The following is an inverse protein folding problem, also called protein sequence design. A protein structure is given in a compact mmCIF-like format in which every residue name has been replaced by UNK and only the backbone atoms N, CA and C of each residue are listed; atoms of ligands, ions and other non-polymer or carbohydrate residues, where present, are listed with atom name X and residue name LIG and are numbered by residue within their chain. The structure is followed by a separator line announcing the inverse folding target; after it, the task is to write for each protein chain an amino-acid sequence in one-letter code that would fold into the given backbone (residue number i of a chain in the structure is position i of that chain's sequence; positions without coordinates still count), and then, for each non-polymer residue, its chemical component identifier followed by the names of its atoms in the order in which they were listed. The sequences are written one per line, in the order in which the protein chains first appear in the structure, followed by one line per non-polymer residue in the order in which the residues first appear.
data_IF_744476476693
#
_entry.id   IF_744476476693
#
_cell.length_a   1.000
_cell.length_b   1.000
_cell.length_c   1.000
_cell.angle_alpha   90.00
_cell.angle_beta   90.00
_cell.angle_gamma   90.00
#
_symmetry.space_group_name_H-M   'P 1'
#
loop_
_entity.id
_entity.type
_entity.pdbx_description
1 polymer ?
#
# COMPACT_ATOMS: atom_id res chain seq x y z
N UNK A 1 9.44 47.84 10.30
CA UNK A 1 8.11 47.42 9.85
C UNK A 1 8.08 47.77 8.62
N UNK A 2 7.83 47.06 7.48
CA UNK A 2 8.13 47.07 6.43
C UNK A 2 6.29 47.85 5.65
N UNK A 3 6.66 49.19 5.22
CA UNK A 3 5.11 49.32 5.02
C UNK A 3 4.42 49.43 4.04
N UNK A 4 4.30 48.17 3.43
CA UNK A 4 3.83 47.86 1.79
C UNK A 4 2.49 47.64 2.30
N UNK A 5 1.53 47.97 2.14
CA UNK A 5 0.01 47.51 1.94
C UNK A 5 0.24 45.91 1.35
N UNK A 6 0.84 44.96 2.41
CA UNK A 6 2.03 43.51 1.60
C UNK A 6 0.64 42.64 1.07
N UNK A 7 0.38 42.33 -0.21
CA UNK A 7 -0.09 41.41 -0.45
C UNK A 7 -0.03 39.42 0.26
N UNK A 8 0.86 40.00 0.86
CA UNK A 8 0.99 38.51 2.15
C UNK A 8 -0.23 38.67 3.26
N UNK A 9 -0.87 39.47 3.09
CA UNK A 9 -2.32 39.91 4.23
C UNK A 9 -3.52 39.51 3.72
N UNK A 10 -3.33 38.84 2.08
CA UNK A 10 -4.00 38.20 0.98
C UNK A 10 -3.55 36.74 0.67
N UNK A 11 -3.49 35.89 1.31
CA UNK A 11 -2.67 34.56 0.42
C UNK A 11 -3.10 33.75 -0.37
N UNK A 12 -4.51 33.98 -0.61
CA UNK A 12 -5.20 33.03 -1.37
C UNK A 12 -5.29 33.87 -3.03
N UNK A 13 -5.47 35.15 -2.41
CA UNK A 13 -5.33 36.21 -3.85
C UNK A 13 -4.50 36.01 -4.30
N UNK A 14 -3.45 36.16 -3.55
CA UNK A 14 -2.09 36.49 -4.00
C UNK A 14 -1.47 34.94 -4.75
N UNK A 15 -1.49 34.18 -4.26
CA UNK A 15 -1.59 32.69 -5.11
C UNK A 15 -1.91 32.74 -6.53
N UNK A 16 -3.16 32.82 -6.49
CA UNK A 16 -3.84 33.06 -7.46
C UNK A 16 -3.52 34.14 -8.62
N UNK A 17 -3.37 35.35 -8.00
CA UNK A 17 -2.79 36.19 -9.24
C UNK A 17 -1.26 36.11 -9.72
N UNK A 18 0.08 35.15 -8.86
CA UNK A 18 0.58 35.01 -9.26
C UNK A 18 1.01 33.28 -10.23
N UNK A 19 -0.77 32.43 -10.23
CA UNK A 19 -0.82 31.79 -11.19
C UNK A 19 -1.70 32.10 -12.53
N UNK A 20 -2.32 33.32 -12.16
CA UNK A 20 -2.58 34.02 -13.73
C UNK A 20 -1.78 34.88 -14.61
N UNK A 21 -0.97 35.48 -13.91
CA UNK A 21 -0.05 36.17 -14.13
C UNK A 21 1.35 36.80 -13.36
N UNK A 22 2.45 35.77 -13.61
CA UNK A 22 3.22 36.04 -12.52
C UNK A 22 4.69 36.60 -13.28
N UNK A 23 4.13 37.74 -14.05
CA UNK A 23 4.85 38.59 -14.73
C UNK A 23 4.98 39.76 -13.74
N UNK A 24 3.56 40.36 -13.48
CA UNK A 24 3.36 41.32 -12.30
C UNK A 24 3.22 41.16 -11.43
N UNK A 25 2.86 39.35 -10.52
CA UNK A 25 2.85 39.12 -9.19
C UNK A 25 4.29 38.54 -8.73
N UNK A 26 4.50 38.54 -7.73
CA UNK A 26 6.02 37.80 -7.23
C UNK A 26 5.00 36.80 -6.35
N UNK A 27 5.78 35.85 -6.47
CA UNK A 27 5.31 34.62 -5.28
C UNK A 27 5.30 34.32 -4.38
N UNK A 28 4.31 33.67 -3.29
CA UNK A 28 4.59 34.12 -2.03
C UNK A 28 5.72 33.77 -1.56
N UNK A 29 5.95 34.13 -0.13
CA UNK A 29 6.88 33.36 0.24
C UNK A 29 6.69 31.71 0.75
N UNK A 30 7.79 30.93 0.61
CA UNK A 30 7.28 28.93 0.53
C UNK A 30 7.22 29.37 2.18
N UNK A 31 7.41 29.56 3.05
CA UNK A 31 6.86 29.46 4.37
C UNK A 31 5.22 30.09 4.25
N UNK A 32 4.81 30.55 3.24
CA UNK A 32 3.46 31.25 3.30
C UNK A 32 2.76 30.69 2.23
N UNK A 33 3.16 30.07 1.39
CA UNK A 33 2.61 28.96 0.06
C UNK A 33 2.38 27.87 0.78
N UNK A 34 3.32 27.01 1.41
CA UNK A 34 3.47 25.82 2.83
C UNK A 34 1.80 25.52 3.47
N UNK A 35 2.29 27.17 4.24
CA UNK A 35 0.63 27.09 5.44
C UNK A 35 -0.43 27.42 4.68
N UNK A 36 -0.24 27.88 2.85
CA UNK A 36 -1.84 28.29 2.28
C UNK A 36 -2.15 26.25 1.48
N UNK A 37 -0.65 25.95 1.20
CA UNK A 37 -1.57 24.55 0.54
C UNK A 37 -1.74 23.46 1.86
N UNK A 38 -1.11 23.75 3.24
CA UNK A 38 -1.72 23.01 4.27
C UNK A 38 -3.36 23.39 4.63
N UNK A 39 -3.72 24.80 4.66
CA UNK A 39 -4.97 25.44 4.80
C UNK A 39 -6.19 25.01 3.98
N UNK A 40 -5.68 24.75 2.66
CA UNK A 40 -5.92 24.50 1.64
C UNK A 40 -5.65 23.11 0.14
N UNK A 41 -5.89 22.27 0.79
CA UNK A 41 -5.10 20.77 0.04
C UNK A 41 -5.31 20.81 -1.09
N UNK A 42 -7.24 20.95 -1.85
CA UNK A 42 -7.17 21.10 -3.47
C UNK A 42 -7.15 22.26 -4.04
N UNK A 43 -6.28 23.55 -3.65
CA UNK A 43 -5.97 24.64 -4.47
C UNK A 43 -5.58 24.34 -5.71
N UNK A 44 -4.42 23.69 -5.62
CA UNK A 44 -3.99 22.98 -7.10
C UNK A 44 -4.58 22.52 -7.81
N UNK A 45 -5.77 21.78 -7.58
CA UNK A 45 -7.08 21.18 -8.55
C UNK A 45 -7.10 21.63 -9.50
N UNK A 46 -7.09 21.17 -11.11
CA UNK A 46 -7.62 21.90 -12.33
C UNK A 46 -8.85 22.32 -12.45
N UNK A 47 -10.29 21.72 -11.56
CA UNK A 47 -11.46 22.51 -11.39
C UNK A 47 -11.67 23.75 -10.69
N UNK A 48 -10.77 23.24 -9.58
CA UNK A 48 -10.58 24.56 -8.59
C UNK A 48 -10.22 25.48 -8.83
N UNK A 49 -8.94 25.77 -9.59
CA UNK A 49 -8.29 26.68 -10.13
C UNK A 49 -8.62 27.73 -11.39
N UNK A 50 -9.56 26.43 -12.45
CA UNK A 50 -10.13 26.95 -13.28
C UNK A 50 -11.88 28.18 -12.76
N UNK A 51 -12.48 27.21 -11.74
CA UNK A 51 -13.31 28.12 -11.13
C UNK A 51 -12.92 29.24 -10.54
N UNK A 52 -12.00 29.47 -9.41
CA UNK A 52 -11.29 30.45 -8.90
C UNK A 52 -10.50 31.27 -9.70
N UNK A 53 -9.92 30.74 -11.00
CA UNK A 53 -9.51 31.95 -11.93
C UNK A 53 -11.22 32.47 -12.54
N UNK A 54 -12.13 32.10 -12.88
CA UNK A 54 -13.06 32.61 -13.38
C UNK A 54 -13.75 33.61 -12.14
N UNK A 55 -13.67 33.94 -10.83
CA UNK A 55 -14.21 34.55 -10.27
C UNK A 55 -13.63 35.42 -9.57
N UNK A 56 -12.01 35.30 -9.58
CA UNK A 56 -11.05 36.11 -9.85
C UNK A 56 -11.12 37.31 -11.23
N UNK A 57 -11.10 36.65 -12.15
CA UNK A 57 -11.88 37.54 -13.03
C UNK A 57 -12.78 38.93 -13.05
N UNK A 58 -13.74 38.29 -12.09
CA UNK A 58 -15.25 39.09 -12.04
C UNK A 58 -14.87 40.18 -10.70
N UNK A 59 -13.61 39.71 -10.20
CA UNK A 59 -13.77 40.57 -8.97
C UNK A 59 -12.91 42.08 -9.09
N UNK A 60 -12.40 42.20 -10.30
CA UNK A 60 -11.80 43.47 -10.58
C UNK A 60 -10.37 44.23 -9.56
N UNK A 61 -9.71 43.47 -9.52
CA UNK A 61 -8.91 43.32 -8.54
C UNK A 61 -7.88 44.33 -8.68
N UNK A 62 -7.82 44.53 -10.11
CA UNK A 62 -6.02 45.05 -10.43
C UNK A 62 -6.29 46.65 -10.48
N UNK A 63 -7.23 47.59 -10.46
CA UNK A 63 -7.57 48.67 -10.69
C UNK A 63 -7.22 48.97 -8.78
N UNK A 64 -7.37 48.43 -7.99
CA UNK A 64 -7.29 48.29 -6.36
C UNK A 64 -5.85 48.10 -6.00
N UNK A 65 -5.22 47.65 -6.60
CA UNK A 65 -3.58 47.12 -6.34
C UNK A 65 -3.03 47.79 -6.84
N UNK A 66 -3.36 48.57 -8.12
CA UNK A 66 -2.80 49.57 -9.03
C UNK A 66 -2.84 50.65 -8.32
N UNK A 67 -4.16 51.61 -7.52
CA UNK A 67 -4.34 52.42 -7.01
C UNK A 67 -2.90 52.34 -5.42
N UNK A 68 -3.27 51.20 -4.97
CA UNK A 68 -2.44 50.65 -3.84
C UNK A 68 -1.14 50.70 -4.38
N UNK A 69 -0.52 50.75 -5.32
CA UNK A 69 0.90 50.57 -5.74
C UNK A 69 1.38 52.02 -6.03
N UNK A 70 0.58 53.11 -6.31
CA UNK A 70 0.24 54.44 -6.68
C UNK A 70 0.44 55.12 -5.09
N UNK A 71 -0.19 54.45 -4.62
CA UNK A 71 -0.41 55.26 -3.03
C UNK A 71 1.25 55.50 -2.47
N UNK A 72 1.80 54.15 -2.40
CA UNK A 72 2.89 53.73 -2.12
C UNK A 72 3.00 53.16 -0.14
N UNK A 73 3.53 53.73 0.74
CA UNK A 73 3.77 53.25 1.49
C UNK A 73 2.54 53.43 2.78
N UNK A 74 2.05 52.73 3.41
CA UNK A 74 0.79 53.49 4.30
C UNK A 74 1.35 54.27 5.34
N UNK A 75 0.84 55.69 5.59
CA UNK A 75 1.18 56.70 7.04
C UNK A 75 1.28 55.95 8.03
N UNK A 76 2.46 56.43 8.66
CA UNK A 76 2.23 56.31 10.18
C UNK A 76 1.14 56.29 11.30
N UNK A 77 0.13 55.35 11.75
CA UNK A 77 -0.77 55.69 12.23
C UNK A 77 -0.82 56.39 13.47
N UNK A 78 0.54 57.16 13.78
CA UNK A 78 0.59 58.16 14.99
C UNK A 78 0.60 59.38 14.60
N UNK A 79 1.08 59.55 13.39
CA UNK A 79 1.03 61.09 12.65
C UNK A 79 -0.50 60.81 12.06
N UNK A 80 -1.04 60.10 11.29
CA UNK A 80 -1.94 60.24 11.11
C UNK A 80 -3.76 60.70 12.30
N UNK A 81 -3.46 59.99 13.46
CA UNK A 81 -4.11 60.13 14.63
C UNK A 81 -3.87 61.82 15.17
N UNK A 82 -2.52 62.56 15.04
CA UNK A 82 -2.50 63.31 15.21
C UNK A 82 -2.55 64.67 14.32
N UNK A 83 -2.84 64.18 12.61
CA UNK A 83 -3.35 65.10 11.97
C UNK A 83 -5.13 64.79 11.82
N UNK A 84 -5.57 63.65 12.37
CA UNK A 84 -7.40 64.11 12.82
C UNK A 84 -7.34 64.81 13.83
N UNK A 85 -6.71 64.38 14.63
CA UNK A 85 -6.89 65.71 15.97
C UNK A 85 -6.65 67.03 15.82
N UNK A 86 -5.76 67.14 14.74
CA UNK A 86 -5.39 68.67 14.17
C UNK A 86 -6.57 69.55 13.09
N UNK A 87 -7.10 68.37 12.28
CA UNK A 87 -8.69 68.73 11.87
C UNK A 87 -9.74 68.90 12.80
N UNK A 88 -9.91 68.36 13.68
CA UNK A 88 -10.80 68.42 14.73
C UNK A 88 -11.41 69.84 15.56
N UNK A 89 -9.54 69.80 15.56
CA UNK A 89 -10.02 71.44 16.40
C UNK A 89 -10.25 72.64 15.93
N UNK A 90 -11.24 73.43 16.40
CA UNK A 90 -11.48 74.76 15.79
C UNK A 90 -10.75 76.09 15.91
N UNK A 91 -9.80 75.86 16.88
CA UNK A 91 -8.66 77.06 17.12
C UNK A 91 -7.47 77.14 16.64
N UNK A 92 -7.14 75.95 15.89
CA UNK A 92 -5.98 75.56 15.12
C UNK A 92 -6.11 76.65 14.01
N UNK A 93 -4.45 77.64 14.42
CA UNK A 93 -4.22 78.54 12.84
C UNK A 93 -3.41 77.82 11.96
N UNK A 94 -4.52 77.85 11.20
CA UNK A 94 -3.33 76.88 9.52
C UNK A 94 -2.46 77.74 9.20
N UNK A 95 -1.31 78.05 8.42
CA UNK A 95 -0.59 78.45 7.94
C UNK A 95 -1.35 78.01 6.45
N UNK A 96 -1.39 78.12 5.25
CA UNK A 96 -2.27 77.77 4.38
C UNK A 96 -1.21 76.44 3.70
N UNK A 97 -0.24 76.03 3.76
CA UNK A 97 0.40 74.95 3.26
C UNK A 97 0.82 73.64 3.98
N UNK A 98 0.59 74.47 5.45
CA UNK A 98 0.25 72.82 6.61
C UNK A 98 -0.93 72.06 6.59
N UNK A 99 -1.57 73.04 6.72
CA UNK A 99 -3.48 71.99 6.04
C UNK A 99 -3.71 71.34 5.01
N UNK A 100 -3.17 71.79 4.06
CA UNK A 100 -3.10 71.19 2.65
C UNK A 100 -2.26 69.83 2.88
N UNK A 101 -1.32 69.47 4.04
CA UNK A 101 -0.28 68.39 3.95
C UNK A 101 -1.16 67.74 5.14
N UNK A 102 -1.64 68.15 6.02
CA UNK A 102 -2.28 67.39 7.03
C UNK A 102 -3.77 66.50 6.41
N UNK A 103 -4.63 67.63 5.46
CA UNK A 103 -5.73 67.29 4.96
C UNK A 103 -5.41 66.04 3.71
N UNK A 104 -4.02 65.88 3.22
CA UNK A 104 -3.42 65.08 2.27
C UNK A 104 -3.05 63.55 3.13
N UNK A 105 -2.28 63.75 4.19
CA UNK A 105 -2.35 62.61 5.09
C UNK A 105 -3.37 62.01 5.40
N UNK A 106 -4.61 62.45 5.94
CA UNK A 106 -5.50 61.81 6.10
C UNK A 106 -6.83 60.82 5.11
N UNK A 107 -6.75 61.70 3.81
CA UNK A 107 -6.53 61.16 2.44
C UNK A 107 -6.33 59.97 1.98
N UNK A 108 -4.68 59.87 2.24
CA UNK A 108 -4.30 58.72 2.16
C UNK A 108 -4.49 57.83 2.99
N UNK A 109 -4.60 57.89 4.05
CA UNK A 109 -4.75 56.60 4.90
C UNK A 109 -6.20 56.69 4.55
N UNK A 110 -7.50 57.22 4.48
CA UNK A 110 -8.58 57.13 4.11
C UNK A 110 -8.78 56.05 2.59
N UNK A 111 -8.02 56.44 1.89
CA UNK A 111 -8.23 55.64 0.60
C UNK A 111 -7.63 53.93 0.55
N UNK A 112 -6.22 54.47 1.73
CA UNK A 112 -5.68 52.80 1.98
C UNK A 112 -6.80 51.79 2.72
N UNK A 113 -7.23 52.54 3.92
CA UNK A 113 -7.88 51.95 4.29
C UNK A 113 -9.80 51.25 3.50
N UNK A 114 -9.94 52.23 2.19
CA UNK A 114 -11.05 51.29 1.74
C UNK A 114 -10.76 50.53 0.78
N UNK A 115 -9.44 50.67 0.41
CA UNK A 115 -8.85 49.46 -0.28
C UNK A 115 -8.51 48.14 -0.28
N UNK A 116 -7.88 48.33 1.48
CA UNK A 116 -7.82 47.31 1.89
C UNK A 116 -9.22 46.49 2.23
N UNK A 117 -10.36 47.25 2.49
CA UNK A 117 -11.77 46.87 2.68
C UNK A 117 -11.98 46.02 1.55
N UNK A 118 -12.15 46.73 -0.16
CA UNK A 118 -12.35 46.02 -0.89
C UNK A 118 -11.45 44.54 -1.21
N UNK A 119 -10.38 44.81 -0.88
CA UNK A 119 -9.21 43.41 -0.87
C UNK A 119 -9.92 42.12 -0.27
N UNK A 120 -9.95 42.75 0.94
CA UNK A 120 -10.85 41.95 2.04
C UNK A 120 -11.79 41.22 1.58
N UNK A 121 -13.20 41.81 1.38
CA UNK A 121 -14.00 41.33 0.62
C UNK A 121 -14.13 40.59 -0.41
N UNK A 122 -12.92 40.66 -1.44
CA UNK A 122 -12.39 39.67 -2.84
C UNK A 122 -12.06 38.77 -1.90
N UNK A 123 -11.48 38.79 -1.69
CA UNK A 123 -10.57 37.41 -0.65
C UNK A 123 -11.64 36.54 0.00
N UNK A 124 -12.60 37.14 0.80
CA UNK A 124 -13.50 36.37 1.70
C UNK A 124 -14.60 36.05 0.46
N UNK A 125 -14.89 36.61 -0.87
CA UNK A 125 -15.78 35.81 -1.95
C UNK A 125 -14.81 34.65 -3.14
N UNK A 126 -13.37 34.88 -2.40
CA UNK A 126 -12.67 34.03 -3.13
C UNK A 126 -12.86 32.30 -2.70
N UNK A 127 -12.81 32.62 -0.83
CA UNK A 127 -13.16 31.57 -0.14
C UNK A 127 -14.15 31.40 -0.39
N UNK A 128 -15.81 31.64 -0.56
CA UNK A 128 -16.52 31.16 -0.60
C UNK A 128 -16.60 30.43 -1.94
N UNK A 129 -15.99 30.73 -3.16
CA UNK A 129 -16.27 30.30 -4.13
C UNK A 129 -15.11 28.70 -4.18
N UNK A 130 -14.05 28.88 -3.50
CA UNK A 130 -13.57 28.08 -3.19
C UNK A 130 -14.20 26.69 -2.47
N UNK A 131 -15.06 26.99 -1.28
CA UNK A 131 -15.97 26.47 -0.69
C UNK A 131 -16.96 25.43 -1.52
N UNK A 132 -17.59 26.41 -2.10
CA UNK A 132 -18.31 25.82 -3.58
C UNK A 132 -17.44 24.88 -4.55
N UNK A 133 -16.16 25.25 -4.80
CA UNK A 133 -15.75 24.96 -5.79
C UNK A 133 -15.31 23.22 -5.02
N UNK A 134 -14.66 23.07 -4.04
CA UNK A 134 -14.05 21.95 -3.61
C UNK A 134 -15.95 20.92 -3.41
N UNK A 135 -16.69 21.40 -3.01
CA UNK A 135 -17.87 21.08 -3.21
C UNK A 135 -18.14 20.54 -3.77
N UNK A 136 -18.02 20.71 -5.24
CA UNK A 136 -18.18 20.55 -6.43
C UNK A 136 -16.95 19.43 -7.11
N UNK A 137 -15.77 19.21 -6.42
CA UNK A 137 -15.26 17.98 -6.29
C UNK A 137 -15.31 17.35 -6.24
N UNK A 138 -16.43 17.58 -4.64
CA UNK A 138 -16.59 16.71 -3.29
C UNK A 138 -18.36 15.71 -4.31
N UNK A 139 -18.49 16.37 -5.46
CA UNK A 139 -20.05 16.23 -5.26
C UNK A 139 -20.16 15.80 -7.17
N UNK A 140 -18.87 15.12 -7.06
CA UNK A 140 -18.42 14.03 -8.16
C UNK A 140 -18.77 12.55 -7.18
N UNK A 141 -19.41 12.98 -6.17
CA UNK A 141 -19.65 10.99 -5.31
C UNK A 141 -20.57 10.65 -6.12
N UNK A 142 -20.80 9.83 -6.74
CA UNK A 142 -22.17 9.47 -7.04
C UNK A 142 -23.55 9.77 -6.43
N UNK A 143 -24.44 9.83 -7.08
CA UNK A 143 -25.64 9.68 -6.02
C UNK A 143 -25.73 8.32 -5.40
N UNK A 144 -25.35 7.22 -5.53
CA UNK A 144 -25.77 6.12 -4.78
C UNK A 144 -24.69 6.28 -3.62
N UNK A 145 -23.57 7.38 -3.30
CA UNK A 145 -22.79 7.60 -2.36
C UNK A 145 -23.62 8.15 -1.36
N UNK A 146 -24.43 9.25 -1.98
CA UNK A 146 -25.10 10.58 -0.90
C UNK A 146 -26.43 9.64 -0.27
N UNK A 147 -26.90 8.96 -1.25
CA UNK A 147 -28.15 8.65 -0.97
C UNK A 147 -27.69 7.47 0.65
N UNK A 148 -27.24 6.48 0.19
CA UNK A 148 -26.39 5.72 1.95
C UNK A 148 -25.61 6.51 2.63
N UNK A 149 -24.80 7.70 2.57
CA UNK A 149 -24.66 8.56 3.30
C UNK A 149 -25.55 9.26 4.22
N UNK A 150 -27.08 9.90 3.04
CA UNK A 150 -28.42 10.36 3.90
C UNK A 150 -28.89 9.33 4.70
N UNK A 151 -29.30 7.84 4.39
CA UNK A 151 -29.57 6.89 4.92
C UNK A 151 -28.85 6.46 6.09
N UNK A 152 -27.47 6.67 6.36
CA UNK A 152 -27.16 6.25 7.81
C UNK A 152 -26.93 7.40 8.48
N UNK A 153 -27.49 8.59 8.28
CA UNK A 153 -28.09 9.64 9.34
C UNK A 153 -29.28 9.40 10.01
N UNK A 154 -30.59 8.40 9.00
CA UNK A 154 -31.44 8.21 10.08
C UNK A 154 -31.82 7.03 10.27
N UNK A 155 -30.94 5.87 10.17
CA UNK A 155 -31.24 3.98 9.87
C UNK A 155 -29.81 3.43 9.96
N UNK A 156 -29.71 2.54 10.92
CA UNK A 156 -28.65 1.58 10.82
C UNK A 156 -28.58 0.68 9.58
N UNK A 157 -27.08 1.37 9.15
CA UNK A 157 -26.94 0.51 7.30
C UNK A 157 -25.67 -0.98 7.66
N UNK A 158 -26.41 -1.83 7.85
CA UNK A 158 -25.38 -2.97 7.51
C UNK A 158 -24.85 -3.36 6.49
N UNK A 159 -25.01 -3.52 4.97
CA UNK A 159 -25.05 -3.64 4.09
C UNK A 159 -25.19 -2.56 2.86
N UNK A 160 -23.72 -2.16 2.25
CA UNK A 160 -23.83 -1.20 1.07
C UNK A 160 -22.86 -2.12 0.04
N UNK A 161 -23.96 -1.96 -1.10
CA UNK A 161 -23.37 -2.19 -2.52
C UNK A 161 -23.23 -1.08 -3.34
N UNK A 162 -21.98 -0.64 -3.56
CA UNK A 162 -21.80 0.51 -4.86
C UNK A 162 -21.19 -0.11 -5.86
N UNK A 163 -21.37 -1.49 -6.08
CA UNK A 163 -20.19 -1.90 -7.15
C UNK A 163 -20.87 -1.33 -8.27
N UNK A 164 -19.83 -0.90 -9.24
CA UNK A 164 -20.16 -0.19 -10.71
C UNK A 164 -20.63 1.13 -10.91
N UNK A 165 -20.46 1.63 -9.58
CA UNK A 165 -20.66 2.88 -9.42
C UNK A 165 -20.02 3.65 -9.98
N UNK A 166 -18.96 3.64 -10.75
CA UNK A 166 -17.80 4.79 -11.15
C UNK A 166 -17.55 5.59 -10.55
N UNK A 167 -17.61 5.06 -8.89
CA UNK A 167 -16.48 5.87 -7.76
C UNK A 167 -14.99 5.76 -8.40
N UNK A 168 -14.37 7.37 -8.08
CA UNK A 168 -13.29 7.81 -8.11
C UNK A 168 -12.26 7.93 -6.34
N UNK A 169 -12.88 8.43 -5.67
CA UNK A 169 -12.80 8.64 -4.29
C UNK A 169 -13.67 7.99 -3.46
N UNK A 170 -13.43 7.52 -2.30
CA UNK A 170 -14.65 6.81 -1.02
C UNK A 170 -14.63 8.33 -0.49
N UNK A 171 -15.74 8.69 -0.09
CA UNK A 171 -15.98 10.34 1.03
C UNK A 171 -14.98 9.51 2.38
N UNK A 172 -14.69 10.42 3.38
CA UNK A 172 -14.39 10.05 4.57
C UNK A 172 -15.90 9.83 5.40
N UNK A 173 -16.50 10.48 5.42
CA UNK A 173 -18.10 10.33 5.86
C UNK A 173 -18.54 8.99 5.67
N UNK A 174 -17.57 7.57 4.97
CA UNK A 174 -18.26 6.25 5.25
C UNK A 174 -17.44 5.61 6.57
N UNK A 175 -16.47 6.18 7.10
CA UNK A 175 -15.93 5.80 8.53
C UNK A 175 -16.70 5.97 9.42
N UNK A 176 -17.81 6.60 9.34
CA UNK A 176 -19.10 7.34 10.12
C UNK A 176 -20.19 6.10 10.97
N UNK A 177 -20.29 5.68 9.35
CA UNK A 177 -21.15 4.37 9.08
C UNK A 177 -20.56 2.59 10.15
N UNK A 178 -20.67 3.31 11.59
CA UNK A 178 -19.77 2.15 12.77
C UNK A 178 -21.49 0.76 12.63
N UNK A 179 -22.11 0.59 12.16
CA UNK A 179 -22.99 -0.39 11.61
C UNK A 179 -22.87 -1.08 11.12
N UNK A 180 -21.74 -1.14 10.03
CA UNK A 180 -21.67 -1.71 8.39
C UNK A 180 -20.85 -2.97 8.50
N UNK A 181 -21.44 -3.84 8.36
CA UNK A 181 -20.97 -4.90 8.24
C UNK A 181 -20.16 -5.88 6.81
N UNK A 182 -20.86 -5.37 5.73
CA UNK A 182 -20.39 -5.78 4.32
C UNK A 182 -20.71 -4.04 3.26
N UNK A 183 -19.51 -3.92 3.00
CA UNK A 183 -19.16 -2.79 2.17
C UNK A 183 -18.68 -3.73 0.84
N UNK A 184 -19.51 -3.44 -0.29
CA UNK A 184 -19.01 -3.99 -1.37
C UNK A 184 -18.39 -2.32 -2.57
N UNK A 185 -17.70 -2.48 -2.66
CA UNK A 185 -17.12 -0.86 -3.56
C UNK A 185 -16.11 -1.69 -4.89
N UNK A 186 -16.56 -3.00 -5.57
CA UNK A 186 -16.38 -3.45 -6.17
C UNK A 186 -16.32 -2.95 -8.04
N UNK A 187 -15.52 -3.60 -9.02
CA UNK A 187 -15.58 -2.79 -10.39
C UNK A 187 -15.85 -0.98 -10.58
N UNK A 188 -15.21 -0.58 -9.42
CA UNK A 188 -15.20 0.90 -9.51
C UNK A 188 -14.10 1.61 -10.10
N UNK A 189 -13.38 3.30 -10.04
CA UNK A 189 -12.12 3.63 -10.61
C UNK A 189 -11.60 4.50 -9.30
N UNK A 190 -11.43 3.69 -7.85
CA UNK A 190 -10.97 4.34 -6.83
C UNK A 190 -9.65 4.19 -7.06
N UNK A 191 -8.97 5.40 -6.49
CA UNK A 191 -7.80 5.58 -6.58
C UNK A 191 -6.78 5.09 -5.33
N UNK A 192 -7.90 5.74 -4.19
CA UNK A 192 -7.27 5.77 -3.01
C UNK A 192 -8.56 5.23 -1.77
N UNK A 193 -8.39 4.23 -0.38
CA UNK A 193 -9.14 3.87 0.49
C UNK A 193 -8.62 4.74 1.51
N UNK A 194 -9.76 5.85 2.10
CA UNK A 194 -9.50 6.52 2.68
C UNK A 194 -9.13 5.90 4.28
N UNK A 195 -8.17 6.64 5.35
CA UNK A 195 -8.06 6.22 6.51
C UNK A 195 -9.39 6.34 7.52
N UNK A 196 -10.39 6.73 7.21
CA UNK A 196 -11.20 7.15 7.77
C UNK A 196 -11.90 5.12 7.62
N UNK A 197 -11.83 4.62 7.41
CA UNK A 197 -12.28 3.28 6.92
C UNK A 197 -12.48 2.03 8.00
N UNK A 198 -11.43 2.52 8.64
CA UNK A 198 -10.67 1.86 10.54
C UNK A 198 -11.91 2.39 11.28
N UNK A 199 -12.92 3.21 10.96
CA UNK A 199 -14.10 3.54 11.70
C UNK A 199 -15.27 2.61 11.12
N UNK A 200 -15.35 1.61 10.37
CA UNK A 200 -16.06 0.80 10.13
C UNK A 200 -15.83 -0.56 11.20
N UNK A 201 -15.84 -0.39 12.01
CA UNK A 201 -15.62 -1.31 13.40
C UNK A 201 -16.21 -2.52 13.42
N UNK A 202 -17.33 -2.78 12.91
CA UNK A 202 -18.46 -4.09 12.47
C UNK A 202 -18.28 -4.87 11.28
N UNK A 203 -17.50 -4.34 10.25
CA UNK A 203 -17.20 -4.40 9.21
C UNK A 203 -16.56 -5.89 8.89
N UNK A 204 -17.16 -7.02 8.53
CA UNK A 204 -17.20 -8.43 8.32
C UNK A 204 -16.38 -8.63 6.79
N UNK A 205 -17.02 -7.95 5.97
CA UNK A 205 -17.07 -8.51 4.15
C UNK A 205 -16.89 -6.85 3.73
N UNK A 206 -15.52 -6.90 3.34
CA UNK A 206 -14.91 -5.86 2.16
C UNK A 206 -14.27 -5.90 0.68
N UNK A 207 -14.86 -5.43 0.08
CA UNK A 207 -14.92 -6.20 -1.69
C UNK A 207 -14.44 -4.60 -2.14
N UNK A 208 -13.17 -4.25 -2.33
CA UNK A 208 -12.65 -3.32 -3.37
C UNK A 208 -11.86 -3.74 -4.88
N UNK A 209 -12.28 -5.22 -5.30
CA UNK A 209 -11.81 -5.07 -6.53
C UNK A 209 -11.70 -4.71 -7.53
N UNK A 210 -11.53 -4.85 -8.47
CA UNK A 210 -11.36 -4.26 -9.81
C UNK A 210 -11.69 -2.59 -9.70
N UNK A 211 -10.57 -2.35 -9.06
CA UNK A 211 -10.48 -0.95 -9.01
C UNK A 211 -9.20 -0.43 -9.63
N UNK A 212 -8.65 0.96 -9.40
CA UNK A 212 -7.49 1.47 -9.60
C UNK A 212 -5.96 1.42 -8.36
N UNK A 213 -6.46 0.98 -7.52
CA UNK A 213 -6.12 0.97 -6.22
C UNK A 213 -4.26 1.05 -6.06
N UNK A 214 -3.32 1.55 -5.85
CA UNK A 214 -2.04 1.70 -5.94
C UNK A 214 -1.54 1.28 -5.00
N UNK A 215 -2.09 1.32 -3.15
CA UNK A 215 -1.69 1.20 -1.96
C UNK A 215 -3.03 0.86 -0.86
N UNK A 216 -3.05 0.09 -0.23
CA UNK A 216 -3.73 0.14 1.26
C UNK A 216 -3.34 1.15 1.93
N UNK A 217 -4.30 1.74 2.85
CA UNK A 217 -3.93 2.87 4.15
C UNK A 217 -3.79 1.50 4.92
N UNK A 218 -2.91 1.94 6.10
CA UNK A 218 -2.32 1.17 7.09
C UNK A 218 -3.05 1.04 8.09
N UNK A 219 -4.47 2.00 8.01
CA UNK A 219 -5.43 1.83 9.17
C UNK A 219 -6.59 0.76 8.54
N UNK A 220 -6.29 -0.03 7.74
CA UNK A 220 -7.19 -1.68 7.16
C UNK A 220 -6.61 -2.38 8.08
N UNK A 221 -5.85 -2.14 9.19
CA UNK A 221 -5.24 -3.54 10.30
C UNK A 221 -6.03 -3.38 11.77
N UNK A 222 -6.81 -1.57 11.73
CA UNK A 222 -7.98 -1.62 12.75
C UNK A 222 -9.02 -2.18 12.45
N UNK A 223 -9.14 -2.81 11.22
CA UNK A 223 -10.72 -3.65 10.80
C UNK A 223 -10.68 -4.96 11.52
N UNK A 224 -10.48 -5.21 12.95
CA UNK A 224 -10.42 -6.33 13.51
C UNK A 224 -11.42 -7.63 13.18
N UNK A 225 -12.59 -7.19 12.74
CA UNK A 225 -13.62 -8.09 12.91
C UNK A 225 -13.89 -8.44 11.28
N UNK A 226 -13.17 -7.86 10.24
CA UNK A 226 -12.99 -8.43 8.93
C UNK A 226 -12.64 -9.58 8.86
N UNK A 227 -13.34 -10.50 8.22
CA UNK A 227 -13.48 -12.22 7.81
C UNK A 227 -12.84 -12.30 6.08
N UNK A 228 -13.78 -11.96 5.55
CA UNK A 228 -13.49 -11.51 4.04
C UNK A 228 -13.17 -10.40 3.42
N UNK A 229 -12.00 -10.49 2.84
CA UNK A 229 -11.13 -9.14 2.11
C UNK A 229 -10.67 -9.14 0.58
N UNK A 230 -11.49 -8.66 -0.10
CA UNK A 230 -10.93 -8.85 -1.78
C UNK A 230 -10.25 -7.51 -2.29
N UNK A 231 -9.17 -7.82 -2.42
CA UNK A 231 -8.16 -6.23 -3.16
C UNK A 231 -8.09 -6.46 -4.43
N UNK A 232 -8.76 -7.89 -5.24
CA UNK A 232 -8.01 -8.19 -6.52
C UNK A 232 -8.14 -7.28 -7.42
N UNK A 233 -7.66 -7.73 -8.66
CA UNK A 233 -7.88 -6.92 -10.10
C UNK A 233 -7.38 -5.41 -9.75
N UNK A 234 -6.59 -4.98 -8.86
CA UNK A 234 -5.97 -3.50 -8.59
C UNK A 234 -4.49 -3.15 -9.10
N UNK A 235 -3.73 -2.26 -8.76
CA UNK A 235 -2.36 -1.93 -8.79
C UNK A 235 -1.66 -1.98 -7.99
N UNK A 236 -2.00 -2.99 -6.97
CA UNK A 236 -0.56 -2.91 -5.43
C UNK A 236 0.25 -3.08 -5.93
N UNK A 237 1.19 -2.19 -4.76
CA UNK A 237 2.29 -2.57 -5.31
C UNK A 237 3.24 -3.30 -4.13
N UNK A 238 2.59 -3.07 -3.02
CA UNK A 238 2.70 -4.03 -1.42
C UNK A 238 1.09 -3.70 -0.67
N UNK A 239 1.34 -5.03 0.05
CA UNK A 239 0.18 -4.77 1.21
C UNK A 239 0.91 -4.47 2.35
N UNK A 240 -0.22 -3.21 3.70
CA UNK A 240 0.69 -2.87 4.43
C UNK A 240 0.94 -3.71 5.34
N UNK A 241 1.95 -3.66 6.57
CA UNK A 241 2.30 -4.50 7.08
C UNK A 241 1.03 -4.52 8.68
N UNK A 242 0.48 -3.38 8.65
CA UNK A 242 -0.81 -3.60 9.34
C UNK A 242 -1.84 -4.56 9.25
N UNK A 243 -1.92 -5.36 7.90
CA UNK A 243 -2.87 -6.37 7.72
C UNK A 243 -2.76 -7.42 8.46
N UNK A 244 -1.47 -7.52 9.11
CA UNK A 244 -1.30 -8.84 9.95
C UNK A 244 -2.20 -8.54 11.57
N UNK A 245 -2.74 -7.24 11.55
CA UNK A 245 -3.74 -6.90 12.39
C UNK A 245 -4.72 -7.42 12.45
N UNK A 246 -5.70 -7.62 11.09
CA UNK A 246 -7.13 -8.66 10.89
C UNK A 246 -7.00 -9.80 11.34
N UNK A 247 -7.19 -10.35 12.40
CA UNK A 247 -6.76 -11.56 13.06
C UNK A 247 -7.89 -12.36 12.72
N UNK A 248 -9.20 -11.26 12.62
CA UNK A 248 -10.49 -12.50 12.05
C UNK A 248 -10.74 -12.64 10.68
N UNK A 249 -9.69 -12.44 9.53
CA UNK A 249 -10.05 -12.47 8.54
C UNK A 249 -9.59 -14.04 7.79
N UNK A 250 -10.35 -14.84 6.88
CA UNK A 250 -10.61 -16.24 7.30
C UNK A 250 -10.56 -16.55 5.45
N UNK A 251 -10.37 -15.09 4.38
CA UNK A 251 -10.04 -15.03 2.75
C UNK A 251 -9.76 -13.58 2.96
N UNK A 252 -9.12 -14.24 1.81
CA UNK A 252 -7.46 -13.03 1.28
C UNK A 252 -7.85 -13.24 -0.25
N UNK A 253 -8.16 -12.17 -0.76
CA UNK A 253 -7.61 -11.99 -2.10
C UNK A 253 -7.15 -10.89 -3.04
N UNK A 254 -5.94 -11.25 -2.51
CA UNK A 254 -4.97 -9.89 -3.56
C UNK A 254 -4.35 -10.06 -4.98
N UNK A 255 -5.07 -10.97 -5.49
CA UNK A 255 -4.44 -11.39 -7.12
C UNK A 255 -4.38 -10.34 -7.99
N UNK A 256 -4.15 -11.01 -8.80
CA UNK A 256 -4.17 -9.57 -10.41
C UNK A 256 -3.68 -8.13 -10.19
N UNK A 257 -2.44 -7.87 -9.29
CA UNK A 257 -2.20 -6.74 -8.47
C UNK A 257 -0.46 -7.12 -9.36
N UNK A 258 -0.10 -5.87 -8.53
CA UNK A 258 1.67 -5.83 -8.83
C UNK A 258 2.58 -6.37 -7.60
N UNK A 259 2.03 -7.00 -6.63
CA UNK A 259 2.66 -7.00 -5.39
C UNK A 259 4.02 -7.75 -5.71
N UNK A 260 4.95 -7.35 -5.48
CA UNK A 260 7.02 -7.49 -5.32
C UNK A 260 6.76 -8.72 -4.11
N UNK A 261 6.53 -8.10 -2.70
CA UNK A 261 6.83 -8.87 -1.86
C UNK A 261 5.04 -9.23 -0.55
N UNK A 262 4.86 -9.85 0.24
CA UNK A 262 3.76 -10.15 1.19
C UNK A 262 4.74 -9.40 2.51
N UNK A 263 4.29 -9.12 3.88
CA UNK A 263 4.28 -8.92 4.61
C UNK A 263 4.86 -9.55 5.50
N UNK A 264 6.34 -8.99 6.24
CA UNK A 264 7.73 -10.15 7.06
C UNK A 264 6.22 -10.84 8.13
N UNK A 265 5.60 -10.13 8.74
CA UNK A 265 5.36 -10.68 9.73
C UNK A 265 3.51 -11.34 9.51
N UNK A 266 3.12 -11.35 8.22
CA UNK A 266 1.50 -11.63 7.93
C UNK A 266 1.13 -13.23 8.54
N UNK A 267 2.37 -14.09 8.61
CA UNK A 267 1.28 -15.05 9.08
C UNK A 267 1.51 -15.13 10.48
N UNK A 268 2.35 -14.62 11.35
CA UNK A 268 1.65 -14.38 12.82
C UNK A 268 0.68 -13.52 13.46
N UNK A 269 -0.23 -13.12 12.56
CA UNK A 269 -1.05 -12.15 12.71
C UNK A 269 -2.22 -12.81 11.75
N UNK A 270 -2.05 -13.19 10.65
CA UNK A 270 -3.28 -14.08 10.01
C UNK A 270 -3.82 -15.48 10.20
N UNK A 271 -3.33 -15.93 11.69
CA UNK A 271 -3.84 -17.04 12.45
C UNK A 271 -5.13 -18.21 11.63
N UNK A 272 -5.77 -17.26 11.60
CA UNK A 272 -7.33 -17.53 11.25
C UNK A 272 -7.70 -17.71 9.71
N UNK A 273 -6.50 -17.10 8.77
CA UNK A 273 -6.78 -17.50 7.50
C UNK A 273 -6.96 -18.75 7.05
N UNK A 274 -7.70 -19.69 6.30
CA UNK A 274 -8.21 -20.43 5.78
C UNK A 274 -7.75 -20.64 3.82
N UNK A 275 -8.29 -19.26 3.71
CA UNK A 275 -8.04 -19.22 2.15
C UNK A 275 -6.98 -17.90 1.97
N UNK A 276 -6.24 -17.69 0.78
CA UNK A 276 -4.77 -16.90 0.53
C UNK A 276 -4.72 -16.62 -0.98
N UNK A 277 -5.38 -16.13 -1.78
CA UNK A 277 -5.12 -15.83 -3.05
C UNK A 277 -4.61 -14.68 -3.53
N UNK A 278 -3.64 -15.17 -4.19
CA UNK A 278 -2.67 -13.88 -4.45
C UNK A 278 -1.67 -13.99 -5.54
N UNK A 279 -2.18 -15.18 -6.39
CA UNK A 279 -2.06 -15.11 -7.77
C UNK A 279 -1.96 -14.47 -9.19
N UNK A 280 -0.87 -14.06 -10.10
CA UNK A 280 -1.27 -13.04 -11.08
C UNK A 280 -0.29 -11.88 -10.08
N UNK A 281 0.56 -11.72 -9.85
CA UNK A 281 1.62 -10.91 -9.11
C UNK A 281 2.63 -11.04 -9.52
N UNK A 282 3.68 -10.02 -8.88
CA UNK A 282 5.69 -10.24 -9.62
C UNK A 282 6.54 -10.62 -7.79
N UNK A 283 5.47 -12.15 -7.19
CA UNK A 283 6.02 -11.95 -5.86
C UNK A 283 7.06 -12.78 -5.79
N UNK A 284 8.88 -12.41 -5.54
CA UNK A 284 9.69 -13.37 -6.05
C UNK A 284 10.19 -14.23 -4.54
N UNK A 285 9.53 -14.46 -3.46
CA UNK A 285 9.68 -14.81 -2.00
C UNK A 285 8.15 -15.38 -1.40
N UNK A 286 8.08 -16.25 -0.91
CA UNK A 286 6.89 -16.24 0.03
C UNK A 286 8.04 -15.77 1.68
N UNK A 287 7.21 -15.23 2.61
CA UNK A 287 7.81 -14.66 3.62
C UNK A 287 7.86 -16.49 4.91
N UNK A 288 9.01 -16.66 5.44
CA UNK A 288 8.85 -17.45 6.38
C UNK A 288 8.27 -17.68 7.69
N UNK A 289 6.97 -16.54 7.84
CA UNK A 289 6.38 -16.95 9.08
C UNK A 289 5.04 -16.90 7.93
N UNK A 290 4.75 -17.36 7.02
CA UNK A 290 3.54 -18.42 6.22
C UNK A 290 3.45 -19.39 6.60
N UNK A 291 4.35 -20.28 7.09
CA UNK A 291 4.63 -21.78 7.76
C UNK A 291 3.55 -21.39 9.29
N UNK A 292 3.54 -20.41 9.54
CA UNK A 292 3.01 -20.08 10.91
C UNK A 292 1.11 -19.90 10.90
N UNK A 293 1.00 -19.87 9.39
CA UNK A 293 -0.91 -19.48 8.94
C UNK A 293 -1.32 -21.04 9.48
N UNK A 294 -1.20 -21.36 10.81
CA UNK A 294 -2.22 -23.22 11.04
C UNK A 294 -3.19 -23.35 10.08
N UNK A 295 -4.19 -22.32 10.01
CA UNK A 295 -5.86 -22.44 9.98
C UNK A 295 -5.87 -22.85 7.77
N UNK A 296 -4.36 -22.02 7.73
CA UNK A 296 -4.51 -22.26 5.78
C UNK A 296 -5.15 -23.45 5.17
N UNK A 297 -6.66 -23.75 4.49
CA UNK A 297 -6.34 -25.32 3.53
C UNK A 297 -6.06 -24.82 2.00
N UNK A 298 -6.08 -23.33 2.05
CA UNK A 298 -5.93 -22.99 0.01
C UNK A 298 -4.94 -21.84 -0.13
N UNK A 299 -3.71 -21.63 -0.84
CA UNK A 299 -2.90 -21.25 -1.41
C UNK A 299 -2.95 -21.25 -2.52
N UNK A 300 -2.77 -20.44 -3.10
CA UNK A 300 -2.77 -19.88 -4.97
C UNK A 300 -2.16 -18.99 -4.73
N UNK A 301 -0.62 -19.32 -5.63
CA UNK A 301 0.29 -18.41 -5.39
C UNK A 301 0.58 -18.34 -7.43
N UNK A 302 -0.36 -18.88 -8.24
CA UNK A 302 0.03 -18.90 -9.69
C UNK A 302 0.45 -17.41 -10.16
N UNK A 303 1.02 -17.87 -11.44
CA UNK A 303 2.04 -16.78 -12.48
C UNK A 303 2.36 -15.84 -11.49
N UNK A 304 3.13 -16.16 -10.24
CA UNK A 304 4.17 -14.97 -9.80
C UNK A 304 5.42 -15.12 -10.37
N UNK A 305 6.53 -14.63 -9.63
CA UNK A 305 7.83 -14.65 -9.79
C UNK A 305 8.49 -15.64 -8.92
N UNK A 306 8.04 -16.45 -8.42
CA UNK A 306 8.53 -16.99 -7.00
C UNK A 306 10.15 -18.19 -7.37
N UNK A 307 11.14 -17.97 -6.83
CA UNK A 307 12.14 -18.68 -7.07
C UNK A 307 12.32 -19.99 -6.40
N UNK A 308 11.45 -20.21 -5.55
CA UNK A 308 11.24 -21.19 -4.63
C UNK A 308 10.16 -21.00 -3.55
N UNK A 309 10.02 -22.05 -2.52
CA UNK A 309 9.10 -22.43 -1.70
C UNK A 309 10.36 -22.01 -0.43
N UNK A 310 9.56 -20.90 0.82
CA UNK A 310 10.12 -21.29 2.15
C UNK A 310 9.90 -22.61 2.82
N UNK A 311 11.19 -23.04 3.79
CA UNK A 311 11.24 -24.45 4.24
C UNK A 311 9.89 -24.27 5.49
N UNK A 312 9.96 -23.20 6.15
CA UNK A 312 8.39 -23.34 6.84
C UNK A 312 7.30 -23.50 6.17
N UNK A 313 7.21 -23.77 4.50
CA UNK A 313 5.83 -24.35 4.01
C UNK A 313 5.33 -25.76 4.99
N UNK A 314 5.92 -26.75 5.12
CA UNK A 314 5.39 -27.97 5.43
C UNK A 314 4.99 -27.87 6.99
N UNK A 315 4.91 -26.84 7.43
CA UNK A 315 4.42 -26.52 9.01
C UNK A 315 2.87 -26.50 8.43
N UNK A 316 2.60 -26.04 7.48
CA UNK A 316 1.22 -25.74 7.00
C UNK A 316 0.36 -27.09 7.22
N UNK A 317 0.15 -27.67 7.93
CA UNK A 317 0.04 -29.06 7.66
C UNK A 317 -1.69 -29.81 7.76
N UNK A 318 -2.64 -28.26 7.79
CA UNK A 318 -4.81 -28.59 7.51
C UNK A 318 -4.39 -27.73 5.83
N UNK A 319 -2.88 -27.69 5.10
CA UNK A 319 -3.25 -26.77 3.87
C UNK A 319 -3.79 -28.58 3.10
N UNK A 320 -4.74 -28.02 2.02
CA UNK A 320 -5.37 -29.07 1.39
C UNK A 320 -5.20 -28.92 -0.31
N UNK A 321 -4.98 -27.56 -0.73
CA UNK A 321 -4.81 -27.03 -1.66
C UNK A 321 -3.42 -26.46 -2.17
N UNK A 322 -2.71 -26.35 -2.81
CA UNK A 322 -1.64 -25.48 -3.42
C UNK A 322 -1.09 -25.34 -4.85
N UNK A 323 -1.28 -24.40 -5.29
CA UNK A 323 -1.21 -23.89 -6.71
C UNK A 323 -0.14 -22.59 -7.01
N UNK A 324 1.28 -23.59 -6.94
CA UNK A 324 2.07 -22.93 -7.46
C UNK A 324 2.88 -22.68 -8.79
N UNK A 325 1.75 -23.03 -10.02
CA UNK A 325 2.42 -22.87 -11.55
C UNK A 325 2.28 -21.77 -11.94
N UNK A 326 3.03 -22.05 -12.85
CA UNK A 326 3.48 -20.51 -13.69
C UNK A 326 4.48 -19.32 -12.62
N UNK A 327 5.54 -20.16 -12.14
CA UNK A 327 6.28 -18.83 -11.80
C UNK A 327 7.60 -19.19 -12.20
N UNK A 328 7.40 -19.69 -13.86
CA UNK A 328 8.72 -19.09 -14.76
C UNK A 328 9.95 -19.53 -14.60
N UNK A 329 10.93 -18.97 -14.63
CA UNK A 329 12.34 -19.63 -14.91
C UNK A 329 12.99 -20.12 -13.70
N UNK A 330 12.96 -19.50 -12.53
CA UNK A 330 13.96 -19.74 -11.31
C UNK A 330 13.28 -20.72 -10.43
N UNK A 331 11.95 -21.30 -10.38
CA UNK A 331 11.68 -21.83 -9.54
C UNK A 331 12.09 -23.58 -9.95
N UNK A 332 13.52 -23.71 -9.25
CA UNK A 332 14.13 -25.19 -9.78
C UNK A 332 13.99 -26.20 -9.02
N UNK A 333 13.78 -26.03 -7.52
CA UNK A 333 13.66 -26.82 -6.38
C UNK A 333 12.21 -26.96 -5.74
N UNK A 334 12.27 -27.92 -4.83
CA UNK A 334 11.21 -27.32 -3.61
C UNK A 334 11.59 -28.61 -2.70
N UNK A 335 11.22 -27.22 -1.46
CA UNK A 335 11.67 -27.83 -0.02
C UNK A 335 11.60 -29.27 0.57
N UNK A 336 12.43 -29.53 0.80
CA UNK A 336 12.21 -30.83 1.66
C UNK A 336 10.92 -31.16 2.41
N UNK A 337 10.76 -30.32 2.88
CA UNK A 337 9.46 -29.97 3.82
C UNK A 337 8.14 -30.07 3.05
N UNK A 338 8.09 -29.88 1.97
CA UNK A 338 6.72 -29.82 1.31
C UNK A 338 6.30 -31.06 1.46
N UNK A 339 6.58 -33.08 1.74
CA UNK A 339 5.83 -34.06 2.34
C UNK A 339 5.46 -34.18 3.24
N UNK A 340 5.36 -32.68 4.49
CA UNK A 340 4.80 -32.76 5.26
C UNK A 340 3.45 -31.82 5.42
N UNK A 341 3.04 -31.58 4.29
CA UNK A 341 1.97 -31.45 4.03
C UNK A 341 0.81 -32.64 4.07
N UNK A 342 0.47 -33.17 5.45
CA UNK A 342 -0.12 -34.16 5.23
C UNK A 342 -1.42 -34.50 5.01
N UNK A 343 -2.32 -33.05 4.60
CA UNK A 343 -3.55 -32.91 4.04
C UNK A 343 -3.56 -32.57 3.17
N UNK A 344 -2.88 -32.54 1.95
CA UNK A 344 -2.63 -31.68 0.62
C UNK A 344 -3.31 -32.89 0.09
N UNK A 345 -4.35 -32.20 -0.93
CA UNK A 345 -5.47 -33.01 -1.77
C UNK A 345 -4.82 -32.85 -3.36
N UNK A 346 -4.87 -31.59 -3.35
CA UNK A 346 -4.40 -31.22 -4.64
C UNK A 346 -3.24 -29.95 -5.15
N UNK A 347 -2.49 -30.71 -5.89
CA UNK A 347 -0.82 -29.33 -5.90
C UNK A 347 -0.35 -29.71 -7.05
N UNK A 348 -0.71 -28.49 -8.01
CA UNK A 348 0.09 -28.11 -8.94
C UNK A 348 1.10 -26.95 -8.85
N UNK A 349 1.93 -27.34 -9.67
CA UNK A 349 3.45 -27.51 -9.90
C UNK A 349 3.72 -27.23 -11.27
N UNK A 350 3.10 -26.86 -12.38
CA UNK A 350 3.04 -26.92 -13.90
C UNK A 350 3.77 -25.63 -14.20
N UNK A 351 4.39 -25.38 -15.12
CA UNK A 351 4.71 -24.42 -16.00
C UNK A 351 5.90 -23.95 -14.99
N UNK A 352 7.24 -24.85 -14.65
CA UNK A 352 8.34 -24.40 -13.53
C UNK A 352 9.40 -25.09 -14.16
N UNK A 353 10.44 -24.81 -13.62
CA UNK A 353 12.07 -25.45 -13.83
C UNK A 353 12.35 -26.72 -12.81
N UNK A 354 11.51 -27.49 -12.55
CA UNK A 354 11.66 -28.24 -11.04
C UNK A 354 11.77 -29.30 -12.29
N UNK A 355 13.25 -29.87 -11.79
CA UNK A 355 13.90 -31.21 -12.00
C UNK A 355 13.60 -32.34 -10.87
N UNK A 356 13.44 -32.64 -9.89
CA UNK A 356 12.98 -33.68 -8.76
C UNK A 356 12.69 -32.88 -7.74
N UNK A 357 11.56 -34.03 -7.74
CA UNK A 357 10.69 -34.22 -5.96
C UNK A 357 11.63 -34.18 -5.14
N UNK A 358 10.95 -33.61 -3.91
CA UNK A 358 11.98 -33.62 -2.60
C UNK A 358 11.78 -35.59 -2.33
N UNK A 359 12.42 -35.80 -1.07
CA UNK A 359 12.48 -37.18 -1.35
C UNK A 359 11.24 -37.40 -0.38
N UNK A 360 11.04 -36.49 0.49
CA UNK A 360 9.27 -36.37 1.23
C UNK A 360 8.51 -36.61 0.52
N UNK A 361 8.43 -36.53 -0.45
CA UNK A 361 7.11 -36.66 -1.56
C UNK A 361 6.29 -37.44 -1.41
N UNK A 362 7.00 -39.02 -1.03
CA UNK A 362 6.33 -39.73 -0.84
C UNK A 362 5.36 -40.30 0.54
N UNK A 363 5.49 -38.93 1.61
CA UNK A 363 4.49 -38.75 2.44
C UNK A 363 3.15 -38.25 2.33
N UNK A 364 3.05 -37.42 1.17
CA UNK A 364 1.59 -36.59 0.82
C UNK A 364 0.42 -38.35 0.37
N UNK A 365 0.35 -38.52 1.62
CA UNK A 365 -0.70 -39.86 1.97
C UNK A 365 -2.36 -38.79 1.15
N UNK A 366 -2.52 -38.37 1.35
CA UNK A 366 -4.12 -37.88 0.67
C UNK A 366 -3.83 -36.90 -0.52
N UNK A 367 -2.51 -36.80 -1.44
CA UNK A 367 -2.42 -35.99 -2.19
C UNK A 367 -3.20 -37.03 -3.42
N UNK A 368 -3.98 -37.08 -4.44
CA UNK A 368 -5.02 -37.36 -4.95
C UNK A 368 -4.99 -36.54 -6.57
N UNK A 369 -4.83 -35.24 -6.98
CA UNK A 369 -4.41 -34.41 -7.85
C UNK A 369 -3.08 -33.90 -7.68
N UNK A 370 -2.47 -34.27 -9.13
CA UNK A 370 -0.54 -33.92 -9.34
C UNK A 370 -0.85 -33.28 -10.31
N UNK A 371 -0.67 -32.40 -10.90
CA UNK A 371 0.04 -31.71 -11.75
C UNK A 371 1.58 -31.43 -11.95
N UNK A 372 2.05 -31.67 -12.89
CA UNK A 372 3.66 -32.03 -12.95
C UNK A 372 4.19 -30.91 -14.33
N UNK A 373 3.42 -30.66 -15.34
CA UNK A 373 3.24 -30.82 -16.45
C UNK A 373 4.30 -29.36 -17.09
N UNK A 374 5.23 -29.46 -18.51
CA UNK A 374 5.82 -28.47 -18.39
C UNK A 374 7.43 -28.36 -17.66
N UNK A 375 7.54 -28.99 -16.86
CA UNK A 375 8.73 -29.02 -15.94
C UNK A 375 9.64 -30.47 -16.19
N UNK A 376 10.78 -29.64 -16.49
CA UNK A 376 12.01 -30.34 -16.92
C UNK A 376 12.47 -31.43 -15.89
N UNK A 377 11.26 -32.30 -15.25
CA UNK A 377 11.39 -33.37 -14.63
C UNK A 377 11.92 -35.07 -14.73
N UNK A 378 13.28 -35.26 -14.06
CA UNK A 378 13.74 -36.39 -14.01
C UNK A 378 13.50 -37.29 -13.02
N UNK A 379 13.16 -36.72 -11.78
CA UNK A 379 12.61 -37.81 -10.79
C UNK A 379 11.60 -36.94 -9.96
N UNK A 380 10.69 -38.20 -10.09
CA UNK A 380 10.78 -39.35 -10.53
C UNK A 380 10.53 -39.50 -12.53
N UNK A 381 10.38 -40.31 -13.09
CA UNK A 381 11.00 -40.66 -14.24
C UNK A 381 9.95 -40.33 -15.56
N UNK A 382 9.36 -39.94 -16.34
CA UNK A 382 8.59 -39.10 -17.10
C UNK A 382 7.35 -40.38 -17.03
N UNK A 383 7.46 -41.64 -17.25
CA UNK A 383 7.08 -42.52 -17.40
C UNK A 383 5.88 -42.93 -16.04
N UNK A 384 6.12 -42.65 -15.06
CA UNK A 384 5.51 -42.50 -13.25
C UNK A 384 4.81 -41.40 -13.44
N UNK A 385 5.30 -40.36 -13.72
CA UNK A 385 4.74 -39.23 -14.03
C UNK A 385 3.23 -38.89 -14.56
N UNK A 386 3.43 -39.90 -15.91
CA UNK A 386 2.32 -40.34 -16.48
C UNK A 386 1.18 -41.44 -16.51
N UNK A 387 1.46 -42.17 -15.17
CA UNK A 387 1.00 -42.76 -13.98
C UNK A 387 -0.64 -42.14 -13.51
N UNK A 388 0.14 -40.96 -12.68
CA UNK A 388 -0.48 -40.09 -12.02
C UNK A 388 -0.11 -40.17 -10.66
N UNK A 389 -0.56 -39.34 -9.66
CA UNK A 389 0.08 -38.85 -8.47
C UNK A 389 -0.02 -40.09 -7.89
N UNK A 390 -0.49 -41.66 -7.47
CA UNK A 390 -0.51 -42.71 -6.88
C UNK A 390 1.13 -42.88 -7.25
N UNK A 391 0.95 -43.16 -8.34
CA UNK A 391 2.40 -43.77 -9.04
C UNK A 391 3.80 -43.27 -8.64
N UNK A 392 3.56 -41.69 -8.46
CA UNK A 392 4.76 -40.76 -7.93
C UNK A 392 4.88 -41.19 -7.29
N UNK A 393 3.94 -41.03 -6.12
CA UNK A 393 4.25 -41.26 -4.05
C UNK A 393 4.45 -42.23 -4.13
N UNK A 394 4.34 -43.50 -4.53
CA UNK A 394 4.91 -44.98 -4.76
C UNK A 394 6.18 -44.60 -4.71
N UNK A 395 6.50 -44.28 -6.24
CA UNK A 395 7.99 -44.49 -6.47
C UNK A 395 8.54 -43.40 -5.59
N UNK A 396 8.47 -42.47 -5.14
CA UNK A 396 9.32 -41.71 -4.27
C UNK A 396 9.32 -42.20 -2.76
N UNK A 397 8.35 -42.65 -2.49
CA UNK A 397 8.13 -43.52 -1.05
C UNK A 397 9.20 -44.40 -1.14
N UNK A 398 9.44 -45.23 -2.19
CA UNK A 398 10.40 -46.57 -2.17
C UNK A 398 12.10 -45.93 -2.67
N UNK A 399 12.04 -44.99 -3.29
CA UNK A 399 13.04 -44.66 -4.16
C UNK A 399 14.37 -44.26 -2.70
N UNK A 400 13.06 -43.48 -1.81
CA UNK A 400 14.32 -42.76 -0.76
C UNK A 400 14.73 -43.94 0.26
N UNK A 401 14.26 -45.05 0.36
CA UNK A 401 14.50 -46.67 1.26
C UNK A 401 15.10 -46.85 0.13
N UNK A 402 15.62 -46.92 -1.16
CA UNK A 402 16.30 -47.70 -1.88
C UNK A 402 17.86 -46.99 -1.27
N UNK A 403 17.88 -45.47 -1.75
CA UNK A 403 18.47 -44.30 -1.61
C UNK A 403 19.37 -44.52 -0.23
N UNK A 404 18.63 -44.88 1.23
CA UNK A 404 19.26 -45.56 2.48
C UNK A 404 19.91 -46.26 2.34
N UNK A 405 19.56 -47.39 2.21
CA UNK A 405 19.79 -49.13 1.74
C UNK A 405 21.58 -48.46 1.43
N UNK A 406 21.05 -48.22 -0.06
CA UNK A 406 22.58 -47.90 -0.54
C UNK A 406 24.04 -46.99 0.27
N UNK A 407 23.31 -45.81 0.71
CA UNK A 407 24.07 -45.25 2.03
C UNK A 407 24.49 -45.84 2.97
N UNK A 408 24.03 -47.00 3.73
CA UNK A 408 23.92 -47.61 4.99
C UNK A 408 25.52 -48.76 4.46
N UNK A 409 25.34 -48.87 3.04
CA UNK A 409 25.80 -50.48 2.41
C UNK A 409 27.49 -49.32 1.98
N UNK A 410 27.46 -48.45 1.74
CA UNK A 410 28.31 -47.74 1.57
C UNK A 410 29.18 -47.79 2.62
N UNK A 411 28.62 -46.92 3.41
CA UNK A 411 29.08 -47.01 5.24
C UNK A 411 29.78 -47.90 5.78
N UNK A 412 29.03 -48.97 5.94
CA UNK A 412 29.64 -50.11 6.09
C UNK A 412 30.54 -50.88 5.33
N UNK A 413 30.24 -50.77 4.26
CA UNK A 413 31.89 -51.18 3.09
C UNK A 413 33.00 -50.29 3.65
N UNK A 414 32.86 -48.83 3.67
CA UNK A 414 33.91 -47.81 4.19
C UNK A 414 34.51 -48.34 5.28
N UNK A 415 33.71 -48.58 6.33
CA UNK A 415 33.60 -48.60 7.41
C UNK A 415 34.80 -50.23 7.92
N UNK A 416 34.30 -51.13 6.73
CA UNK A 416 35.03 -52.83 7.00
C UNK A 416 36.75 -52.26 6.08
N UNK A 417 36.44 -51.33 5.10
CA UNK A 417 37.69 -50.88 4.40
C UNK A 417 38.67 -50.24 5.07
N UNK A 418 37.93 -49.54 5.80
CA UNK A 418 39.08 -48.75 7.20
C UNK A 418 39.54 -49.79 8.77
N UNK A 419 38.84 -50.34 8.68
CA UNK A 419 39.06 -51.77 9.86
C UNK A 419 39.60 -52.32 9.25
N UNK A 420 40.06 -52.90 7.70
CA UNK A 420 41.07 -53.90 6.91
C UNK A 420 42.21 -53.03 6.63
N UNK A 421 42.16 -51.38 6.83
CA UNK A 421 43.51 -50.71 6.67
C UNK A 421 43.86 -50.21 8.22
N UNK A 422 42.80 -50.31 9.10
CA UNK A 422 43.16 -49.77 10.68
C UNK A 422 44.10 -51.34 11.26
N UNK A 423 43.83 -52.38 10.63
CA UNK A 423 43.98 -53.39 11.30
C UNK A 423 45.51 -53.53 11.85
N UNK A 424 46.28 -52.44 12.11
CA UNK A 424 47.50 -52.08 12.15
C UNK A 424 47.67 -50.80 13.50
N UNK A 425 46.51 -50.31 13.75
CA UNK A 425 46.40 -49.40 14.90
C UNK A 425 45.12 -48.99 15.60
N UNK A 426 44.82 -49.45 16.86
CA UNK A 426 43.76 -49.19 17.25
C UNK A 426 43.67 -47.52 17.80
N UNK A 427 42.38 -47.11 18.31
CA UNK A 427 41.78 -46.50 18.95
C UNK A 427 42.22 -44.72 18.51
N UNK A 428 40.80 -44.16 18.80
CA UNK A 428 40.85 -42.89 18.62
C UNK A 428 39.29 -42.42 18.00
N UNK A 429 38.27 -42.62 18.65
CA UNK A 429 36.96 -41.38 19.08
C UNK A 429 36.06 -41.60 17.59
N UNK A 430 34.84 -41.54 18.21
CA UNK A 430 33.61 -40.38 17.96
C UNK A 430 33.00 -40.79 16.43
N UNK A 431 31.66 -41.23 16.15
CA UNK A 431 30.74 -40.83 15.44
C UNK A 431 29.41 -41.50 15.90
N UNK A 432 28.51 -40.25 16.15
CA UNK A 432 27.19 -39.89 16.93
C UNK A 432 26.61 -39.15 16.38
N UNK A 433 27.04 -38.78 15.12
CA UNK A 433 26.17 -37.28 14.74
C UNK A 433 26.02 -37.71 13.30
N UNK A 434 26.00 -38.26 11.99
CA UNK A 434 25.42 -38.65 10.95
C UNK A 434 23.52 -38.78 10.36
N UNK A 435 23.24 -37.87 11.00
CA UNK A 435 21.81 -37.66 9.81
C UNK A 435 21.91 -36.29 9.34
N UNK A 436 22.35 -35.50 9.62
CA UNK A 436 22.98 -34.16 9.13
C UNK A 436 23.99 -33.90 7.91
N UNK A 437 24.51 -35.14 8.33
CA UNK A 437 25.87 -35.04 7.06
C UNK A 437 25.05 -35.71 5.21
N UNK A 438 24.65 -36.61 5.72
CA UNK A 438 23.93 -37.29 4.53
C UNK A 438 22.99 -36.60 3.38
N UNK A 439 22.47 -35.36 4.56
CA UNK A 439 21.91 -33.87 3.08
C UNK A 439 22.75 -33.72 2.51
N UNK A 440 24.02 -32.73 3.05
CA UNK A 440 24.95 -32.30 2.61
C UNK A 440 25.54 -33.13 1.45
N UNK A 441 26.10 -34.73 1.50
CA UNK A 441 26.90 -35.03 0.54
C UNK A 441 25.70 -35.68 -0.92
N UNK A 442 24.57 -35.87 -0.45
CA UNK A 442 23.47 -35.53 -1.54
C UNK A 442 23.53 -34.48 -2.57
N UNK A 443 23.57 -33.02 -1.76
CA UNK A 443 23.57 -32.19 -2.46
C UNK A 443 24.67 -31.74 -3.99
N UNK A 444 26.10 -32.29 -2.95
CA UNK A 444 27.12 -32.55 -4.33
C UNK A 444 27.13 -33.49 -5.18
N UNK A 445 26.20 -34.48 -5.10
CA UNK A 445 26.23 -35.56 -5.65
C UNK A 445 25.58 -35.58 -7.46
N UNK A 446 25.00 -34.50 -7.36
CA UNK A 446 23.86 -33.77 -8.25
C UNK A 446 24.37 -33.06 -8.66
N UNK A 447 25.74 -31.97 -8.94
CA UNK A 447 26.39 -31.22 -9.31
C UNK A 447 25.92 -29.84 -8.49
N UNK A 448 25.29 -29.60 -7.59
CA UNK A 448 25.09 -28.39 -7.16
C UNK A 448 26.11 -27.46 -6.78
N UNK A 449 26.81 -26.57 -7.92
CA UNK A 449 27.76 -26.28 -6.99
C UNK A 449 26.97 -24.97 -5.57
N UNK A 450 28.02 -25.25 -5.04
CA UNK A 450 27.92 -23.64 -3.93
C UNK A 450 27.59 -22.41 -4.61
N UNK A 451 26.23 -21.99 -4.07
CA UNK A 451 25.92 -20.78 -4.74
C UNK A 451 27.12 -19.84 -3.65
N UNK A 452 27.52 -18.71 -4.42
CA UNK A 452 28.36 -17.96 -3.74
C UNK A 452 27.65 -17.07 -2.59
N UNK A 453 28.47 -17.44 -1.42
CA UNK A 453 28.28 -16.85 -0.36
C UNK A 453 27.42 -15.29 -0.64
N UNK A 454 26.36 -15.20 -0.34
CA UNK A 454 26.15 -13.48 -0.65
C UNK A 454 26.57 -12.57 0.45
N UNK A 455 27.29 -12.02 -0.09
CA UNK A 455 27.75 -11.08 0.95
C UNK A 455 26.86 -9.65 1.93
N UNK A 456 25.69 -10.12 1.28
CA UNK A 456 24.61 -9.26 2.59
C UNK A 456 23.68 -9.77 3.09
N UNK A 457 23.79 -10.99 3.54
CA UNK A 457 23.00 -11.44 4.76
C UNK A 457 23.54 -11.78 5.68
N UNK A 458 24.80 -11.10 6.22
CA UNK A 458 25.47 -10.46 7.72
C UNK A 458 25.58 -9.44 7.87
N UNK A 459 24.40 -8.70 7.61
CA UNK A 459 24.53 -7.48 7.73
C UNK A 459 22.35 -7.33 8.34
N UNK A 460 22.17 -7.45 9.38
CA UNK A 460 21.14 -7.08 10.56
C UNK A 460 21.22 -8.37 11.64
N UNK A 461 22.05 -7.76 12.95
CA UNK A 461 21.89 -8.60 13.80
C UNK A 461 21.10 -7.19 14.78
#
# INVERSE_FOLDING_TARGET
MNPNPNTNDFPLLSHLLNHLDPQTHPPLPAELDQSLLTQFPHLNHPSVLSSLARHASTLNVTPTLSLLRTLGPRPDPSAVAAARARIADPHAREDGGEAHVVHALVRVDDTHEECVKQLRASEKKLLEAYAESVKGVVEEVSEGVVGVLKKAESEEVERVDLSGSHLRILPEAFGKIRGLVVLNLSQNQLEVIPDSIAGLQRLVELDVSSNVLESLPDSIGLLVNLKIFNVSANKLTALPESIALCRSLVELDASFNNLMCLPTNMGFGLVNLEKLLIHLNKIRFLPASIGEMKSLRHLDVHFNELHGLPQSIGKLTNLEYLNVSSNFSDMTELPETLGDLVNLRELDLSNNQIRALPYSFGRLEKLTKLNLDQNPIIVPPIEVVNQGAEAVKEFMAKWWLDLIEEAQQKSMSETQNQQAQTGWLAWGASLLNNVAEVSESVAEYFGAKKAPRDPWLDQQL
#
